data_IF_724071715806
#
_entry.id   IF_724071715806
#
_cell.length_a   1.000
_cell.length_b   1.000
_cell.length_c   1.000
_cell.angle_alpha   90.00
_cell.angle_beta   90.00
_cell.angle_gamma   90.00
#
_symmetry.space_group_name_H-M   'P 1'
#
loop_
_entity.id
_entity.type
_entity.pdbx_description
1 polymer ?
#
# COMPACT_ATOMS: atom_id res chain seq x y z
N UNK A 1 14.74 1.35 16.55
CA UNK A 1 13.26 0.93 17.43
C UNK A 1 12.05 0.35 16.49
N UNK A 2 12.58 -0.45 15.98
CA UNK A 2 11.56 -1.35 15.13
C UNK A 2 10.61 -1.73 15.89
N UNK A 3 9.37 -0.84 15.55
CA UNK A 3 7.70 -1.23 15.51
C UNK A 3 7.71 -2.20 14.90
N UNK A 4 7.21 -3.58 15.92
CA UNK A 4 6.41 -4.84 14.86
C UNK A 4 5.50 -4.46 14.81
N UNK A 5 5.47 -4.01 13.33
CA UNK A 5 4.08 -4.07 12.54
C UNK A 5 3.19 -5.30 12.02
N UNK A 6 2.48 -6.01 12.80
CA UNK A 6 2.07 -7.21 12.59
C UNK A 6 1.20 -6.99 11.07
N UNK A 7 2.16 -7.98 10.19
CA UNK A 7 1.58 -8.04 8.57
C UNK A 7 1.10 -9.18 8.60
N UNK A 8 -0.22 -9.16 8.43
CA UNK A 8 -0.66 -9.41 7.99
C UNK A 8 -1.34 -9.95 6.32
N UNK A 9 -1.70 -11.32 6.10
CA UNK A 9 -1.96 -11.70 4.42
C UNK A 9 -2.85 -10.43 3.56
N UNK A 10 -2.54 -10.17 2.70
CA UNK A 10 -3.55 -9.11 2.24
C UNK A 10 -3.83 -9.47 0.22
N UNK A 11 -4.57 -9.43 -0.10
CA UNK A 11 -4.69 -9.16 -1.28
C UNK A 11 -4.71 -7.40 -2.09
N UNK A 12 -3.89 -7.39 -2.77
CA UNK A 12 -3.96 -5.92 -3.06
C UNK A 12 -3.99 -6.06 -4.80
N UNK A 13 -4.96 -4.96 -5.00
CA UNK A 13 -4.96 -4.19 -6.59
C UNK A 13 -4.73 -2.86 -6.55
N UNK A 14 -3.63 -2.76 -7.51
CA UNK A 14 -2.94 -1.33 -7.68
C UNK A 14 -3.35 -0.61 -8.92
N UNK A 15 -3.58 0.06 -9.00
CA UNK A 15 -3.66 1.11 -10.16
C UNK A 15 -2.43 1.75 -10.91
N UNK A 16 -1.88 1.59 -11.70
CA UNK A 16 -1.12 2.51 -12.27
C UNK A 16 -1.32 2.96 -13.56
N UNK A 17 -1.18 4.26 -13.60
CA UNK A 17 -1.20 5.42 -14.58
C UNK A 17 -0.13 5.18 -15.79
N UNK A 18 -0.37 4.67 -17.13
CA UNK A 18 0.45 4.29 -18.43
C UNK A 18 0.36 5.16 -19.35
N UNK A 19 1.32 4.89 -19.97
CA UNK A 19 1.03 5.92 -21.61
C UNK A 19 -0.16 5.45 -22.53
N UNK A 20 -0.65 4.35 -22.36
CA UNK A 20 -2.15 3.95 -22.89
C UNK A 20 -3.09 3.76 -22.05
N UNK A 21 -3.03 4.45 -20.76
CA UNK A 21 -4.38 4.92 -19.66
C UNK A 21 -4.30 3.89 -18.50
N UNK A 22 -5.10 3.72 -17.39
CA UNK A 22 -4.81 3.09 -16.29
C UNK A 22 -5.10 1.74 -16.42
N UNK A 23 -3.80 0.82 -15.98
CA UNK A 23 -3.54 -0.57 -15.65
C UNK A 23 -3.84 -0.93 -14.30
N UNK A 24 -4.84 -1.93 -13.82
CA UNK A 24 -4.72 -2.29 -13.03
C UNK A 24 -4.42 -3.82 -12.89
N UNK A 25 -3.28 -3.67 -11.80
CA UNK A 25 -2.67 -5.20 -11.15
C UNK A 25 -2.95 -5.81 -10.63
N UNK A 26 -2.60 -7.02 -9.65
CA UNK A 26 -3.06 -7.55 -8.45
C UNK A 26 -2.07 -8.29 -7.87
N UNK A 27 -1.48 -8.30 -6.57
CA UNK A 27 -0.64 -9.19 -5.61
C UNK A 27 -1.23 -9.64 -4.22
N UNK A 28 -0.41 -11.04 -4.16
CA UNK A 28 -0.51 -11.58 -2.66
C UNK A 28 0.43 -11.12 -1.99
N UNK A 29 0.50 -10.16 -1.09
CA UNK A 29 1.38 -9.69 -0.01
C UNK A 29 1.15 -9.92 1.30
N UNK A 30 2.25 -9.09 2.32
CA UNK A 30 1.70 -9.31 3.62
C UNK A 30 2.00 -7.44 4.01
N UNK A 31 0.99 -6.85 4.63
CA UNK A 31 0.76 -5.58 4.78
C UNK A 31 0.69 -5.79 6.15
N UNK A 32 1.41 -4.05 7.00
CA UNK A 32 1.22 -3.71 8.14
C UNK A 32 0.16 -2.31 7.63
N UNK A 33 -0.89 -1.86 8.69
CA UNK A 33 -1.82 -0.80 8.71
C UNK A 33 -1.11 0.14 10.00
N UNK A 34 -0.89 1.20 9.60
CA UNK A 34 -0.37 2.83 10.44
C UNK A 34 -1.08 3.95 10.37
N UNK A 35 -1.16 4.07 11.42
CA UNK A 35 -2.04 5.93 11.03
C UNK A 35 -1.14 6.98 10.78
N UNK A 36 -0.78 8.31 9.88
CA UNK A 36 0.27 8.77 9.57
C UNK A 36 -0.11 9.99 10.55
N UNK A 37 0.97 10.27 11.02
CA UNK A 37 1.22 11.33 12.12
C UNK A 37 1.00 12.02 11.52
N UNK A 38 0.10 13.21 12.32
CA UNK A 38 -0.62 14.55 11.57
C UNK A 38 -1.43 14.46 10.51
N UNK A 39 -2.05 13.09 9.78
CA UNK A 39 -3.06 13.14 8.69
C UNK A 39 -3.57 12.56 9.03
N UNK A 40 -5.04 12.50 9.95
CA UNK A 40 -6.08 11.70 10.40
C UNK A 40 -7.13 11.33 9.23
N UNK A 41 -6.87 12.01 8.20
CA UNK A 41 -7.50 11.60 6.96
C UNK A 41 -7.18 10.69 6.18
N UNK A 42 -5.58 10.00 6.81
CA UNK A 42 -5.01 9.51 5.90
C UNK A 42 -4.78 7.79 6.70
N UNK A 43 -4.17 7.10 6.03
CA UNK A 43 -3.92 5.65 6.21
C UNK A 43 -2.21 5.45 5.62
N UNK A 44 -1.12 5.05 6.76
CA UNK A 44 0.22 4.45 6.05
C UNK A 44 -0.08 2.50 5.37
N UNK A 45 -0.08 1.95 4.37
CA UNK A 45 -0.40 0.73 4.62
C UNK A 45 1.42 0.60 4.28
N UNK A 46 2.21 -0.36 5.31
CA UNK A 46 3.57 -1.20 4.71
C UNK A 46 3.74 -2.40 4.07
N UNK A 47 3.87 -2.44 3.29
CA UNK A 47 3.60 -4.00 2.44
C UNK A 47 5.40 -3.71 2.23
N UNK A 48 5.32 -5.63 2.64
CA UNK A 48 6.45 -6.39 3.41
C UNK A 48 6.74 -6.98 1.77
N UNK A 49 8.23 -7.38 1.68
CA UNK A 49 8.62 -8.20 0.61
C UNK A 49 8.20 -9.62 0.28
N UNK A 50 8.17 -10.40 -0.59
CA UNK A 50 8.48 -9.58 -1.87
C UNK A 50 7.50 -8.68 -2.54
N UNK A 51 7.78 -7.60 -2.74
CA UNK A 51 7.31 -6.37 -3.64
C UNK A 51 6.93 -6.81 -4.94
N UNK A 52 5.80 -6.36 -5.78
CA UNK A 52 5.55 -6.01 -7.23
C UNK A 52 6.57 -5.14 -7.53
N UNK A 53 7.61 -5.29 -8.46
CA UNK A 53 8.24 -3.74 -8.83
C UNK A 53 7.93 -2.86 -8.96
N UNK A 54 7.03 -2.34 -9.70
CA UNK A 54 6.06 -1.10 -10.08
C UNK A 54 4.95 -0.53 -8.89
N UNK A 55 4.95 -1.15 -7.87
CA UNK A 55 3.79 -0.86 -7.28
C UNK A 55 4.18 0.27 -6.47
N UNK A 56 5.89 0.45 -6.60
CA UNK A 56 6.11 2.14 -5.90
C UNK A 56 5.10 3.32 -6.87
N UNK A 57 5.12 3.40 -8.23
CA UNK A 57 4.02 4.05 -9.01
C UNK A 57 2.24 3.21 -9.01
N UNK A 58 2.04 3.24 -7.80
CA UNK A 58 1.01 3.20 -8.02
C UNK A 58 0.38 4.44 -7.73
N UNK A 59 -1.02 4.49 -8.44
CA UNK A 59 -1.89 5.60 -8.33
C UNK A 59 -3.08 5.30 -6.81
N UNK A 60 -3.82 4.42 -7.17
CA UNK A 60 -4.40 3.91 -6.50
C UNK A 60 -4.85 2.24 -5.88
N UNK A 61 -5.35 2.18 -4.87
CA UNK A 61 -4.58 0.89 -4.21
C UNK A 61 -6.35 0.67 -3.70
N UNK A 62 -6.19 -1.17 -3.90
CA UNK A 62 -7.53 -1.52 -3.20
C UNK A 62 -6.98 -2.51 -2.42
N UNK A 63 -7.11 -2.78 -0.98
CA UNK A 63 -6.48 -3.83 -0.03
C UNK A 63 -7.46 -4.72 0.24
N UNK A 64 -7.57 -5.56 0.50
CA UNK A 64 -8.13 -6.86 1.25
C UNK A 64 -7.62 -7.42 1.97
N UNK A 65 -7.70 -7.16 3.40
CA UNK A 65 -7.06 -8.02 4.50
C UNK A 65 -8.05 -8.03 5.69
N UNK A 66 -7.92 -9.46 6.26
CA UNK A 66 -8.98 -9.51 7.09
C UNK A 66 -10.71 -9.42 7.08
N UNK A 67 -10.83 -9.79 5.72
CA UNK A 67 -12.28 -10.07 5.55
C UNK A 67 -12.69 -8.08 4.94
N UNK A 68 -11.84 -7.30 5.83
CA UNK A 68 -11.56 -5.96 5.69
C UNK A 68 -11.49 -5.37 4.16
N UNK A 69 -12.32 -4.71 3.70
CA UNK A 69 -11.54 -3.67 2.30
C UNK A 69 -11.23 -2.23 2.68
N UNK A 70 -9.89 -1.71 2.00
CA UNK A 70 -9.87 -0.63 1.98
C UNK A 70 -9.23 0.18 0.55
N UNK A 71 -9.71 1.08 0.26
CA UNK A 71 -9.84 1.61 -1.15
C UNK A 71 -9.18 3.45 -0.62
N UNK A 72 -8.05 3.37 -1.78
CA UNK A 72 -8.06 5.07 -1.83
C UNK A 72 -6.99 5.10 -2.76
N UNK A 73 -6.40 6.59 -2.80
CA UNK A 73 -5.30 7.12 -3.90
C UNK A 73 -4.01 7.20 -3.19
N UNK A 74 -3.13 6.66 -3.44
CA UNK A 74 -1.98 7.00 -3.04
C UNK A 74 -1.16 8.23 -3.13
N UNK A 75 -0.70 8.51 -1.77
CA UNK A 75 -0.66 10.06 -2.13
C UNK A 75 0.79 10.44 -2.32
N UNK A 76 1.47 9.07 -1.22
CA UNK A 76 3.22 9.28 -1.42
C UNK A 76 3.75 7.64 -1.13
N UNK A 77 4.70 7.51 -1.54
CA UNK A 77 5.39 5.66 -1.79
C UNK A 77 6.39 6.16 -1.05
N UNK A 78 7.24 5.52 -0.18
CA UNK A 78 8.43 5.09 0.92
C UNK A 78 9.22 3.98 0.69
N UNK A 79 10.22 3.34 0.00
CA UNK A 79 11.01 2.61 0.71
C UNK A 79 11.91 2.69 1.63
N UNK A 80 11.45 2.08 2.52
CA UNK A 80 11.91 1.70 3.88
C UNK A 80 13.43 0.99 3.86
N UNK A 81 14.10 0.76 4.96
CA UNK A 81 15.68 0.70 5.20
C UNK A 81 15.21 -0.97 5.11
N UNK A 82 14.22 -1.73 5.29
CA UNK A 82 14.04 -3.03 5.66
C UNK A 82 13.48 -3.42 3.88
N UNK A 83 13.99 -2.70 2.92
CA UNK A 83 13.40 -3.43 1.63
C UNK A 83 11.62 -3.38 1.77
N UNK A 84 10.81 -3.02 2.63
CA UNK A 84 9.53 -2.93 2.94
C UNK A 84 9.27 -1.39 1.88
N UNK A 85 7.40 -1.30 1.79
CA UNK A 85 7.53 -0.23 1.41
C UNK A 85 6.25 0.05 2.04
N UNK A 86 6.28 1.36 2.52
CA UNK A 86 5.25 2.08 2.34
C UNK A 86 4.14 3.27 1.63
N UNK A 87 3.29 2.81 1.65
CA UNK A 87 2.60 4.01 1.08
C UNK A 87 1.28 4.63 2.08
N UNK A 88 1.63 5.96 1.59
CA UNK A 88 0.67 7.03 2.20
C UNK A 88 -0.90 6.83 1.61
N UNK A 89 -1.97 6.64 2.03
CA UNK A 89 -3.16 6.77 1.23
C UNK A 89 -4.46 7.18 1.50
N UNK A 90 -4.73 8.08 0.90
CA UNK A 90 -6.14 8.96 1.33
C UNK A 90 -7.24 8.18 0.85
N UNK A 91 -8.22 7.63 1.20
CA UNK A 91 -9.24 6.64 1.82
C UNK A 91 -10.18 7.91 0.77
N UNK A 92 -11.17 6.60 -0.41
CA UNK A 92 -12.26 7.28 -1.20
C UNK A 92 -13.21 7.40 -0.25
#
# INVERSE_FOLDING_TARGET
MTGTTISQPAHLDYGLDTLFGRVTKSAECRVGLEQVEHAPDRFAVRITAPLPEDLEQAKTVVLRVEGRRLTGTVRHSERLDDNSLKLEVEPD
#
